data_IF_879628637089
#
_entry.id   IF_879628637089
#
_cell.length_a   1.000
_cell.length_b   1.000
_cell.length_c   1.000
_cell.angle_alpha   90.00
_cell.angle_beta   90.00
_cell.angle_gamma   90.00
#
_symmetry.space_group_name_H-M   'P 1'
#
loop_
_entity.id
_entity.type
_entity.pdbx_description
1 polymer ?
#
# COMPACT_ATOMS: atom_id res chain seq x y z
N UNK A 1 -4.53 -35.14 -5.71
CA UNK A 1 -3.67 -34.63 -4.96
C UNK A 1 -2.39 -33.66 -5.75
N UNK A 2 -2.51 -32.38 -5.79
CA UNK A 2 -1.44 -31.71 -6.09
C UNK A 2 0.05 -32.41 -5.80
N UNK A 3 0.74 -32.36 -6.31
CA UNK A 3 2.26 -32.75 -6.25
C UNK A 3 2.46 -31.86 -4.81
N UNK A 4 3.10 -32.12 -3.51
CA UNK A 4 3.75 -31.72 -2.83
C UNK A 4 4.69 -31.34 -3.13
N UNK A 5 5.31 -29.98 -3.76
CA UNK A 5 6.55 -29.16 -4.33
C UNK A 5 7.60 -29.87 -3.45
N UNK A 6 8.55 -30.12 -3.29
CA UNK A 6 9.95 -30.85 -2.79
C UNK A 6 10.63 -29.50 -1.84
N UNK A 7 10.64 -28.37 -2.81
CA UNK A 7 11.12 -26.87 -2.14
C UNK A 7 10.48 -26.07 -1.03
N UNK A 8 9.05 -26.83 -1.19
CA UNK A 8 8.21 -26.37 -0.08
C UNK A 8 8.36 -26.35 1.10
N UNK A 9 9.07 -27.56 1.82
CA UNK A 9 9.89 -27.70 2.55
C UNK A 9 11.16 -27.52 3.18
N UNK A 10 12.03 -26.63 1.86
CA UNK A 10 13.31 -26.28 1.68
C UNK A 10 12.83 -23.81 2.13
N UNK A 11 11.41 -23.81 1.97
CA UNK A 11 10.80 -22.29 1.72
C UNK A 11 11.86 -21.18 3.18
N UNK A 12 11.42 -21.68 4.19
CA UNK A 12 12.33 -20.95 5.42
C UNK A 12 14.02 -21.17 4.80
N UNK A 13 14.67 -22.17 4.81
CA UNK A 13 15.78 -22.19 4.27
C UNK A 13 16.43 -21.10 3.05
N UNK A 14 15.56 -21.80 2.28
CA UNK A 14 15.82 -20.80 0.84
C UNK A 14 15.34 -19.40 1.00
N UNK A 15 14.56 -19.05 1.92
CA UNK A 15 14.73 -17.14 2.17
C UNK A 15 15.59 -17.16 2.86
N UNK A 16 15.82 -17.50 3.92
CA UNK A 16 17.17 -17.48 5.06
C UNK A 16 18.13 -17.31 4.30
N UNK A 17 18.99 -18.11 3.11
CA UNK A 17 19.99 -18.24 2.10
C UNK A 17 20.20 -16.71 1.83
N UNK A 18 18.33 -16.54 0.93
CA UNK A 18 18.61 -15.21 -0.09
C UNK A 18 18.84 -13.90 0.70
N UNK A 19 18.43 -14.10 2.19
CA UNK A 19 18.73 -12.52 2.49
C UNK A 19 20.23 -12.66 2.68
N UNK A 20 20.28 -13.13 3.48
CA UNK A 20 21.88 -13.61 3.87
C UNK A 20 23.09 -13.15 2.70
N UNK A 21 22.92 -13.88 1.49
CA UNK A 21 23.36 -13.11 0.56
C UNK A 21 23.32 -12.47 -0.16
N UNK A 22 22.33 -11.40 -0.14
CA UNK A 22 22.29 -10.11 -0.03
C UNK A 22 22.59 -9.03 0.74
N UNK A 23 22.96 -9.72 2.05
CA UNK A 23 23.62 -8.65 2.84
C UNK A 23 24.65 -7.95 2.61
N UNK A 24 24.58 -6.20 3.14
CA UNK A 24 25.27 -5.72 2.95
C UNK A 24 26.04 -4.98 4.10
N UNK A 25 27.34 -4.65 4.02
CA UNK A 25 28.20 -4.13 5.48
C UNK A 25 27.21 -3.09 5.72
N UNK A 26 26.53 -3.01 7.18
CA UNK A 26 26.05 -2.05 8.26
C UNK A 26 27.01 -0.93 7.98
N UNK A 27 26.31 0.26 8.14
CA UNK A 27 27.19 1.63 8.29
C UNK A 27 27.81 1.59 9.90
N UNK A 28 29.20 2.01 9.98
CA UNK A 28 30.27 2.30 11.05
C UNK A 28 29.24 3.33 11.93
N UNK A 29 28.48 4.16 11.81
CA UNK A 29 27.90 4.96 12.49
C UNK A 29 26.55 4.88 12.53
N UNK A 30 25.44 4.72 12.99
CA UNK A 30 24.27 4.50 13.15
C UNK A 30 23.66 6.27 13.00
N UNK A 31 22.86 6.48 11.99
CA UNK A 31 22.53 7.76 11.78
C UNK A 31 21.59 8.10 12.86
N UNK A 32 21.66 9.50 13.30
CA UNK A 32 20.85 9.47 14.52
C UNK A 32 19.78 10.92 13.94
N UNK A 33 18.62 10.80 14.00
CA UNK A 33 17.44 11.37 12.90
C UNK A 33 16.73 12.11 14.62
N UNK A 34 16.30 13.41 14.17
CA UNK A 34 15.76 14.56 14.85
C UNK A 34 14.29 14.86 14.61
N UNK A 35 13.52 13.44 15.66
CA UNK A 35 11.88 13.29 14.72
C UNK A 35 11.12 14.74 16.23
N UNK A 36 10.42 15.27 15.57
CA UNK A 36 9.07 16.41 16.12
C UNK A 36 8.19 15.33 15.89
N UNK A 37 7.64 14.83 17.01
CA UNK A 37 5.97 14.10 16.63
C UNK A 37 4.73 14.88 16.71
N UNK A 38 5.02 15.84 17.61
CA UNK A 38 4.25 17.03 18.15
C UNK A 38 3.55 17.27 16.44
N UNK A 39 4.64 18.22 15.31
CA UNK A 39 4.30 18.45 14.69
C UNK A 39 3.56 16.98 13.66
N UNK A 40 3.94 16.04 13.71
CA UNK A 40 3.41 14.94 12.81
C UNK A 40 1.71 14.62 13.34
N UNK A 41 2.14 14.57 14.61
CA UNK A 41 0.18 14.36 15.15
C UNK A 41 -0.38 15.45 14.86
N UNK A 42 0.09 17.06 14.63
CA UNK A 42 -1.39 18.17 13.81
C UNK A 42 -1.18 17.70 12.50
N UNK A 43 -0.33 17.37 11.70
CA UNK A 43 -0.55 16.82 10.89
C UNK A 43 -1.43 15.89 10.73
N UNK A 44 -1.52 14.89 11.01
CA UNK A 44 -2.22 13.35 11.23
C UNK A 44 -3.92 13.88 11.28
N UNK A 45 -3.78 14.92 12.58
CA UNK A 45 -5.20 15.38 12.81
C UNK A 45 -6.00 16.05 11.78
N UNK A 46 -5.12 16.90 10.81
CA UNK A 46 -5.52 17.74 9.70
C UNK A 46 -4.37 17.53 8.45
N UNK A 47 -4.75 16.73 7.91
CA UNK A 47 -3.18 16.29 6.60
C UNK A 47 -3.58 17.93 5.37
N UNK A 48 -4.59 17.70 5.15
CA UNK A 48 -5.11 18.93 4.39
C UNK A 48 -4.20 20.41 4.38
N UNK A 49 -3.84 20.78 5.73
CA UNK A 49 -2.98 22.06 6.22
C UNK A 49 -1.39 22.00 5.31
N UNK A 50 -0.99 20.86 5.28
CA UNK A 50 0.25 20.43 4.87
C UNK A 50 0.47 19.29 3.87
N UNK A 51 0.25 19.98 2.72
CA UNK A 51 -0.14 19.07 1.46
C UNK A 51 1.33 18.42 1.18
N UNK A 52 2.13 19.17 1.27
CA UNK A 52 3.73 18.31 1.20
C UNK A 52 4.22 17.08 2.25
N UNK A 53 3.16 17.15 3.10
CA UNK A 53 3.18 16.30 4.19
C UNK A 53 4.76 16.31 5.13
N UNK A 54 5.42 17.47 4.83
CA UNK A 54 6.59 17.70 5.53
C UNK A 54 6.57 17.27 7.03
N UNK A 55 5.47 17.55 8.00
CA UNK A 55 5.75 17.11 9.30
C UNK A 55 5.54 16.07 9.66
N UNK A 56 5.34 14.71 8.54
CA UNK A 56 5.40 13.48 8.90
C UNK A 56 6.17 12.77 9.57
N UNK A 57 6.43 11.93 10.62
CA UNK A 57 7.26 11.10 10.74
C UNK A 57 7.96 10.46 9.48
N UNK A 58 7.12 10.01 8.57
CA UNK A 58 7.65 9.37 7.44
C UNK A 58 8.89 10.38 6.62
N UNK A 59 8.14 11.58 6.96
CA UNK A 59 9.25 12.43 5.83
C UNK A 59 10.28 12.49 6.71
N UNK A 60 10.32 12.73 7.97
CA UNK A 60 11.44 13.04 8.20
C UNK A 60 12.13 12.28 8.57
N UNK A 61 11.81 11.13 8.60
CA UNK A 61 13.04 9.90 8.91
C UNK A 61 13.55 9.38 7.18
N UNK A 62 12.79 9.86 6.29
CA UNK A 62 13.23 9.46 4.87
C UNK A 62 14.74 9.82 4.98
N UNK A 63 15.68 9.40 3.99
CA UNK A 63 16.61 9.76 3.79
C UNK A 63 17.09 10.80 2.93
N UNK A 64 16.25 11.41 2.03
CA UNK A 64 16.26 12.69 1.59
C UNK A 64 16.35 13.77 1.89
N UNK A 65 15.56 13.75 3.32
CA UNK A 65 15.01 14.93 3.75
C UNK A 65 15.88 14.97 5.46
N UNK A 66 16.53 14.09 5.98
CA UNK A 66 17.50 14.10 6.58
C UNK A 66 18.28 15.62 6.63
N UNK A 67 19.05 16.18 7.08
CA UNK A 67 20.36 16.91 7.03
C UNK A 67 21.56 16.92 5.90
N UNK A 68 21.45 17.69 5.50
CA UNK A 68 23.13 17.63 4.81
C UNK A 68 24.32 16.64 4.89
N UNK A 69 24.57 16.78 6.11
CA UNK A 69 24.97 15.65 7.04
C UNK A 69 24.98 14.44 6.64
N UNK A 70 24.04 13.62 6.62
CA UNK A 70 23.53 12.22 6.39
C UNK A 70 23.65 12.19 5.47
N UNK A 71 24.64 11.22 4.29
CA UNK A 71 24.79 10.56 3.05
C UNK A 71 23.50 9.99 2.85
N UNK A 72 22.88 10.39 2.00
CA UNK A 72 21.56 9.15 1.31
C UNK A 72 21.96 8.17 1.39
N UNK A 73 23.06 7.55 1.14
CA UNK A 73 23.87 6.23 1.32
C UNK A 73 24.17 5.53 2.51
N UNK A 74 23.66 6.00 3.94
CA UNK A 74 23.51 5.62 5.13
C UNK A 74 22.09 4.90 5.32
N UNK A 75 21.40 5.08 4.94
CA UNK A 75 19.97 4.98 5.46
C UNK A 75 19.66 3.65 4.19
N UNK A 76 20.33 3.15 2.74
CA UNK A 76 19.97 2.74 1.89
C UNK A 76 21.15 1.94 1.66
N UNK A 77 20.61 0.50 1.18
CA UNK A 77 19.67 -0.65 0.55
C UNK A 77 18.92 -0.46 2.27
N UNK A 78 19.61 -0.67 3.11
CA UNK A 78 19.41 -1.24 4.88
C UNK A 78 19.19 -2.77 4.72
N UNK A 79 20.02 -3.28 3.86
CA UNK A 79 20.18 -4.66 3.49
C UNK A 79 21.46 -5.07 4.46
N UNK A 80 21.07 -4.77 5.49
CA UNK A 80 22.14 -5.61 6.76
C UNK A 80 22.00 -7.01 7.65
N UNK A 81 22.94 -7.42 8.01
CA UNK A 81 22.56 -8.29 8.91
C UNK A 81 21.52 -8.49 10.26
N UNK A 82 20.71 -9.61 10.23
CA UNK A 82 19.67 -9.69 11.39
C UNK A 82 20.23 -9.01 12.99
N UNK A 83 21.62 -9.17 13.00
CA UNK A 83 22.13 -8.44 14.38
C UNK A 83 22.24 -7.09 14.27
N UNK A 84 21.83 -6.66 12.85
CA UNK A 84 21.39 -5.00 12.88
C UNK A 84 20.24 -4.59 12.68
N UNK A 85 19.52 -4.62 14.20
CA UNK A 85 17.69 -4.35 14.21
C UNK A 85 17.72 -2.96 14.41
N UNK A 86 18.44 -2.07 14.77
CA UNK A 86 18.19 -0.74 14.87
C UNK A 86 18.53 0.14 13.77
N UNK A 87 17.82 0.78 12.81
CA UNK A 87 18.36 1.47 11.44
C UNK A 87 18.67 2.84 11.91
N UNK A 88 18.55 3.64 12.80
CA UNK A 88 18.60 4.89 13.14
C UNK A 88 18.52 5.37 14.48
N UNK A 89 19.28 6.07 15.15
CA UNK A 89 18.97 6.71 16.22
C UNK A 89 18.14 7.84 16.83
N UNK A 90 16.68 7.72 17.28
CA UNK A 90 16.24 8.74 17.76
C UNK A 90 16.46 9.66 18.80
N UNK A 91 16.30 11.20 18.36
CA UNK A 91 16.21 12.04 19.05
C UNK A 91 14.65 13.12 19.59
N UNK A 92 13.97 12.54 20.74
CA UNK A 92 12.55 13.11 19.93
C UNK A 92 12.61 15.02 20.72
N UNK A 93 12.52 15.46 19.37
CA UNK A 93 12.14 16.67 20.14
C UNK A 93 11.50 17.80 20.75
N UNK A 94 11.24 18.23 21.85
CA UNK A 94 10.77 18.96 23.17
C UNK A 94 10.02 17.52 24.29
N UNK A 95 10.69 16.31 23.77
CA UNK A 95 9.95 15.23 24.68
C UNK A 95 11.30 14.72 25.86
N UNK A 96 12.63 15.45 25.44
CA UNK A 96 13.95 15.22 26.60
C UNK A 96 14.11 13.46 26.05
N UNK A 97 13.45 13.07 25.27
CA UNK A 97 14.17 11.28 25.13
C UNK A 97 15.34 10.95 24.00
N UNK A 98 16.32 10.73 24.36
CA UNK A 98 17.83 10.28 23.57
C UNK A 98 17.71 8.84 23.85
N UNK A 99 17.38 8.02 22.76
CA UNK A 99 16.94 6.92 22.60
C UNK A 99 18.33 5.43 23.18
N UNK A 100 18.38 4.50 23.49
CA UNK A 100 19.06 3.33 23.51
C UNK A 100 18.01 2.44 23.28
N UNK A 101 17.28 2.57 22.08
CA UNK A 101 16.65 1.60 21.45
C UNK A 101 15.17 1.15 21.76
N UNK A 102 14.31 2.14 22.13
CA UNK A 102 13.40 2.06 22.14
C UNK A 102 12.37 3.09 21.17
N UNK A 103 12.92 4.19 21.14
CA UNK A 103 12.49 5.13 19.95
C UNK A 103 12.47 4.93 18.58
N UNK A 104 13.43 4.38 18.75
CA UNK A 104 13.79 3.74 17.16
C UNK A 104 12.17 3.44 16.64
N UNK A 105 11.89 2.10 17.31
CA UNK A 105 10.46 1.41 17.17
C UNK A 105 9.25 2.03 17.35
N UNK A 106 9.38 2.89 18.43
CA UNK A 106 8.18 4.15 18.57
C UNK A 106 8.36 4.64 16.96
N UNK A 107 9.30 5.09 16.51
CA UNK A 107 9.24 5.74 15.60
C UNK A 107 8.64 5.16 13.98
N UNK A 108 8.84 3.90 13.93
CA UNK A 108 8.48 2.97 12.66
C UNK A 108 7.12 2.48 13.32
N UNK A 109 6.77 2.44 14.61
CA UNK A 109 5.42 2.37 14.99
C UNK A 109 4.75 3.75 14.23
N UNK A 110 5.46 4.67 14.49
CA UNK A 110 4.61 6.04 14.05
C UNK A 110 4.45 6.01 12.43
N UNK A 111 5.57 5.82 11.69
CA UNK A 111 5.67 5.94 10.03
C UNK A 111 4.31 4.62 9.79
N UNK A 112 4.24 3.54 10.72
CA UNK A 112 3.04 2.77 10.16
C UNK A 112 1.44 3.14 10.54
N UNK A 113 1.00 3.89 11.20
CA UNK A 113 -0.15 4.50 11.51
C UNK A 113 -0.21 5.66 10.18
N UNK A 114 1.10 6.38 9.45
CA UNK A 114 0.38 7.64 8.94
C UNK A 114 0.39 7.06 7.56
N UNK A 115 1.17 5.51 7.42
CA UNK A 115 1.30 4.67 5.80
C UNK A 115 -0.43 3.96 6.19
N UNK A 116 -0.81 3.58 7.25
CA UNK A 116 -2.03 2.62 7.20
C UNK A 116 -2.99 3.02 8.45
N UNK A 117 -3.52 4.00 8.92
CA UNK A 117 -3.63 4.02 10.02
C UNK A 117 -4.68 2.93 10.62
N UNK A 118 -4.78 2.43 11.83
CA UNK A 118 -4.99 1.16 12.29
C UNK A 118 -6.88 1.71 12.62
N UNK A 119 -7.62 3.18 12.80
CA UNK A 119 -8.72 3.71 12.79
C UNK A 119 -9.15 4.03 11.45
N UNK A 120 -10.62 3.32 11.58
CA UNK A 120 -11.54 4.03 10.10
C UNK A 120 -11.66 5.18 10.32
N UNK A 121 -12.36 5.74 10.87
CA UNK A 121 -12.30 7.24 11.14
C UNK A 121 -11.09 8.45 10.93
N UNK A 122 -10.03 8.10 10.94
CA UNK A 122 -9.21 8.90 11.20
C UNK A 122 -8.71 9.54 9.21
N UNK A 123 -8.44 10.72 8.81
CA UNK A 123 -8.01 10.93 7.80
C UNK A 123 -6.29 10.19 7.45
N UNK A 124 -6.04 10.24 6.37
CA UNK A 124 -5.36 9.00 6.28
C UNK A 124 -4.17 10.37 5.37
N UNK A 125 -2.74 10.53 6.29
CA UNK A 125 -1.95 11.17 6.45
C UNK A 125 -0.87 11.51 5.38
N UNK A 126 -0.90 10.12 4.56
CA UNK A 126 -0.07 10.40 3.42
C UNK A 126 -0.54 9.88 2.62
N UNK A 127 -0.03 10.39 1.38
CA UNK A 127 -0.75 10.07 -0.60
C UNK A 127 -0.44 8.86 -0.58
N UNK A 128 0.25 7.91 0.19
CA UNK A 128 0.79 6.57 -0.53
C UNK A 128 -0.30 5.64 -0.76
N UNK A 129 -1.14 5.57 -0.09
CA UNK A 129 -2.26 4.14 0.10
C UNK A 129 -3.32 5.20 0.27
N UNK A 130 -4.47 4.25 -0.15
CA UNK A 130 -6.25 4.95 0.17
C UNK A 130 -6.91 3.77 0.95
N UNK A 131 -7.97 4.26 1.30
CA UNK A 131 -8.63 2.78 1.66
C UNK A 131 -9.29 2.51 1.03
N UNK A 132 -9.09 1.06 0.79
CA UNK A 132 -9.94 -0.16 -0.19
C UNK A 132 -11.53 0.42 -0.18
N UNK A 133 -12.23 0.47 -1.30
CA UNK A 133 -13.46 0.31 -1.66
C UNK A 133 -14.73 -0.29 -0.49
N UNK A 134 -14.35 -1.70 0.15
CA UNK A 134 -14.84 -2.22 0.97
C UNK A 134 -14.75 -1.76 2.67
N UNK A 135 -14.25 -0.48 3.06
CA UNK A 135 -14.67 0.12 4.09
C UNK A 135 -15.84 0.36 4.68
N UNK A 136 -16.59 0.82 3.59
CA UNK A 136 -17.97 1.36 4.22
C UNK A 136 -19.10 0.10 4.52
N UNK A 137 -18.75 -0.86 4.05
CA UNK A 137 -19.71 -2.33 4.39
C UNK A 137 -19.09 -2.52 5.80
N UNK A 138 -20.51 -3.16 6.59
CA UNK A 138 -19.90 -3.47 8.16
C UNK A 138 -19.79 -4.58 8.60
N UNK A 139 -19.02 -5.47 7.51
CA UNK A 139 -18.62 -6.75 7.67
C UNK A 139 -16.91 -6.88 8.11
N UNK A 140 -16.62 -7.11 9.18
CA UNK A 140 -15.68 -6.63 9.97
C UNK A 140 -14.13 -6.84 9.53
N UNK A 141 -13.84 -7.35 8.91
CA UNK A 141 -12.76 -7.96 7.93
C UNK A 141 -11.59 -7.35 7.55
N UNK A 142 -12.09 -6.19 6.62
CA UNK A 142 -12.10 -5.66 5.62
C UNK A 142 -11.85 -4.23 5.97
N UNK A 143 -12.52 -3.65 6.69
CA UNK A 143 -12.76 -2.32 7.50
C UNK A 143 -11.29 -0.86 7.18
N UNK A 144 -9.99 -1.72 7.36
CA UNK A 144 -8.99 -1.23 7.69
C UNK A 144 -7.62 -1.57 6.88
N UNK A 145 -8.25 -1.99 5.89
CA UNK A 145 -7.08 -2.21 4.63
C UNK A 145 -6.60 -1.24 3.93
N UNK A 146 -5.85 -0.91 2.52
CA UNK A 146 -5.30 -0.30 1.69
C UNK A 146 -4.63 -0.88 0.65
N UNK A 147 -5.20 -0.01 -0.26
CA UNK A 147 -4.25 -0.20 -1.54
C UNK A 147 -3.58 0.88 -1.91
N UNK A 148 -2.40 0.87 -2.83
CA UNK A 148 -1.62 1.66 -3.16
C UNK A 148 -2.40 2.86 -3.68
N UNK A 149 -2.29 4.18 -4.26
CA UNK A 149 -2.97 5.55 -4.39
C UNK A 149 -2.43 5.11 -5.88
N UNK A 150 -3.48 5.11 -7.10
CA UNK A 150 -2.74 5.27 -8.32
C UNK A 150 -2.77 6.71 -8.91
N UNK A 151 -3.51 7.51 -8.23
CA UNK A 151 -2.72 9.24 -8.44
C UNK A 151 -1.37 9.26 -8.10
N UNK A 152 -0.91 8.65 -7.16
CA UNK A 152 0.63 9.35 -6.32
C UNK A 152 1.54 8.85 -7.16
N UNK A 153 2.25 9.63 -7.94
CA UNK A 153 3.44 9.63 -8.47
C UNK A 153 4.99 9.61 -7.61
N UNK A 154 4.53 10.02 -6.39
CA UNK A 154 6.10 10.10 -5.72
C UNK A 154 6.93 8.64 -5.68
N UNK A 155 7.19 7.64 -7.06
CA UNK A 155 7.95 6.84 -6.80
C UNK A 155 9.21 6.64 -6.01
N UNK A 156 9.95 7.88 -5.80
CA UNK A 156 10.79 7.45 -4.88
C UNK A 156 10.23 7.50 -3.34
N UNK A 157 9.05 7.48 -2.64
CA UNK A 157 8.92 7.28 -1.47
C UNK A 157 8.19 5.56 -1.58
N UNK A 158 7.62 5.53 -2.72
CA UNK A 158 6.96 4.12 -2.68
C UNK A 158 8.20 3.43 -2.52
N UNK A 159 9.49 3.30 -3.37
CA UNK A 159 10.76 2.54 -3.02
C UNK A 159 11.11 2.73 -1.78
N UNK A 160 11.01 3.49 -0.99
CA UNK A 160 10.97 3.86 0.33
C UNK A 160 10.01 2.69 1.26
N UNK A 161 9.07 2.80 0.78
CA UNK A 161 8.07 2.19 1.76
C UNK A 161 8.48 0.57 1.26
N UNK A 162 8.90 0.03 0.37
CA UNK A 162 9.72 -1.40 -0.04
C UNK A 162 10.71 -1.71 0.30
N UNK A 163 11.64 -0.50 0.92
CA UNK A 163 13.22 -0.65 1.45
C UNK A 163 12.93 -0.99 2.46
N UNK A 164 11.76 -0.24 3.59
CA UNK A 164 11.18 -0.35 4.76
C UNK A 164 10.93 -1.51 5.10
N UNK A 165 10.18 -2.36 4.28
CA UNK A 165 9.30 -3.79 4.03
C UNK A 165 10.47 -4.43 4.21
N UNK A 166 11.41 -4.39 3.14
CA UNK A 166 13.14 -5.21 3.26
C UNK A 166 13.10 -5.23 4.36
N UNK A 167 13.55 -4.02 4.61
CA UNK A 167 14.68 -3.72 6.04
C UNK A 167 14.20 -4.28 7.14
N UNK A 168 12.34 -4.58 7.82
CA UNK A 168 11.62 -4.82 9.01
C UNK A 168 11.61 -6.50 8.21
N UNK A 169 11.80 -6.82 7.53
CA UNK A 169 11.53 -8.61 7.00
C UNK A 169 13.15 -8.95 7.84
N UNK A 170 14.25 -8.36 7.43
CA UNK A 170 15.73 -8.92 7.20
C UNK A 170 16.08 -8.62 9.05
N UNK A 171 15.29 -7.72 9.96
CA UNK A 171 15.54 -7.56 10.92
C UNK A 171 14.70 -8.08 12.19
N UNK A 172 13.64 -8.86 11.39
CA UNK A 172 12.51 -9.42 12.20
C UNK A 172 11.77 -7.82 12.76
N UNK A 173 12.16 -6.75 12.94
CA UNK A 173 11.31 -5.27 13.23
C UNK A 173 9.97 -5.06 12.58
N UNK A 174 8.78 -4.67 13.37
CA UNK A 174 8.01 -4.57 12.77
C UNK A 174 7.15 -3.68 11.99
N UNK A 175 6.95 -3.28 10.59
CA UNK A 175 6.29 -2.05 10.30
C UNK A 175 4.93 -3.01 10.04
N UNK A 176 3.70 -1.97 10.10
CA UNK A 176 2.13 -2.83 10.11
C UNK A 176 1.84 -2.06 8.94
N UNK A 177 1.55 -2.37 7.94
CA UNK A 177 0.69 -2.24 6.88
C UNK A 177 -0.35 -3.02 6.86
N UNK A 178 -1.63 -2.83 6.76
CA UNK A 178 -2.75 -3.44 6.72
C UNK A 178 -3.29 -3.60 5.38
N UNK A 179 -2.63 -4.46 4.36
CA UNK A 179 -3.06 -4.16 2.94
C UNK A 179 -3.51 -5.79 2.66
N UNK A 180 -4.27 -5.65 1.48
CA UNK A 180 -5.13 -6.86 1.42
C UNK A 180 -4.42 -7.87 0.24
N UNK A 181 -4.57 -9.15 0.12
CA UNK A 181 -3.99 -10.59 -0.13
C UNK A 181 -3.54 -10.05 -1.49
N UNK A 182 -4.13 -9.40 -2.45
CA UNK A 182 -4.45 -8.70 -3.89
C UNK A 182 -2.73 -7.90 -3.76
N UNK A 183 -2.17 -6.88 -3.21
CA UNK A 183 -1.13 -5.59 -2.91
C UNK A 183 -0.17 -6.75 -2.43
N UNK A 184 -0.43 -8.10 -1.88
CA UNK A 184 0.99 -8.80 -0.95
C UNK A 184 1.15 -9.49 -2.51
N UNK A 185 0.17 -10.50 -3.15
CA UNK A 185 0.59 -11.07 -4.38
C UNK A 185 1.07 -10.50 -5.26
N UNK A 186 0.67 -9.44 -5.82
CA UNK A 186 1.10 -8.87 -6.91
C UNK A 186 2.89 -8.46 -5.90
N UNK A 187 3.68 -8.20 -5.07
CA UNK A 187 4.81 -7.74 -5.00
C UNK A 187 5.43 -9.08 -5.04
N UNK A 188 4.55 -9.88 -4.79
CA UNK A 188 5.24 -11.38 -4.44
C UNK A 188 5.73 -12.15 -6.28
N UNK A 189 4.87 -11.47 -6.58
CA UNK A 189 4.36 -11.87 -8.42
C UNK A 189 3.34 -13.01 -8.01
N UNK A 190 3.11 -13.56 -7.38
CA UNK A 190 2.31 -14.70 -7.46
C UNK A 190 0.47 -13.93 -8.40
N UNK A 191 0.04 -14.87 -9.47
CA UNK A 191 -1.30 -14.96 -9.84
C UNK A 191 -1.89 -13.94 -9.16
N UNK A 192 -3.01 -13.10 -9.22
CA UNK A 192 -3.88 -12.79 -8.46
C UNK A 192 -5.36 -12.83 -8.90
N UNK A 193 -6.10 -13.14 -8.33
CA UNK A 193 -8.02 -13.91 -8.36
C UNK A 193 -8.84 -12.72 -8.43
N UNK A 194 -9.61 -12.41 -9.75
CA UNK A 194 -10.22 -11.25 -9.45
C UNK A 194 -11.36 -12.03 -8.08
N UNK A 195 -12.24 -13.00 -8.36
CA UNK A 195 -13.35 -13.40 -7.76
C UNK A 195 -12.98 -13.96 -6.10
N UNK A 196 -11.54 -13.76 -5.70
CA UNK A 196 -10.83 -13.99 -4.63
C UNK A 196 -10.26 -13.05 -3.89
N UNK A 197 -9.13 -12.44 -4.57
CA UNK A 197 -7.93 -11.14 -4.05
C UNK A 197 -8.51 -9.83 -4.60
N UNK A 198 -9.20 -9.72 -5.32
CA UNK A 198 -9.93 -8.33 -6.07
C UNK A 198 -11.04 -8.10 -4.97
N UNK A 199 -11.93 -9.44 -4.24
CA UNK A 199 -12.97 -8.79 -3.48
C UNK A 199 -12.50 -8.49 -2.19
N UNK A 200 -11.16 -9.07 -1.65
CA UNK A 200 -10.96 -8.66 -0.53
C UNK A 200 -10.79 -6.99 -0.74
N UNK A 201 -10.32 -6.08 -2.09
CA UNK A 201 -10.60 -4.57 -2.39
C UNK A 201 -11.79 -3.76 -2.21
N UNK A 202 -12.44 -4.63 -3.08
CA UNK A 202 -13.64 -4.30 -3.76
C UNK A 202 -15.30 -4.96 -4.13
N UNK A 203 -15.65 -5.84 -2.79
CA UNK A 203 -16.62 -6.75 -3.14
C UNK A 203 -17.93 -6.73 -3.61
N UNK A 204 -18.34 -5.19 -3.64
CA UNK A 204 -19.18 -5.06 -4.19
C UNK A 204 -19.12 -4.58 -5.49
N UNK A 205 -18.38 -4.48 -5.97
CA UNK A 205 -18.13 -4.45 -7.55
C UNK A 205 -17.84 -5.92 -8.17
N UNK A 206 -17.52 -6.66 -7.92
CA UNK A 206 -17.17 -7.94 -7.66
C UNK A 206 -18.56 -8.83 -7.94
N UNK A 207 -19.87 -8.49 -6.67
CA UNK A 207 -20.54 -9.03 -7.35
C UNK A 207 -21.70 -8.06 -8.62
N UNK A 208 -21.47 -7.21 -8.34
CA UNK A 208 -22.15 -6.32 -9.46
C UNK A 208 -21.73 -6.94 -10.52
N UNK A 209 -20.35 -6.95 -11.49
CA UNK A 209 -20.46 -7.45 -12.19
C UNK A 209 -20.59 -9.41 -12.57
N UNK A 210 -20.55 -10.04 -11.46
CA UNK A 210 -21.14 -11.10 -11.53
C UNK A 210 -22.53 -10.96 -11.64
N UNK A 211 -23.25 -10.26 -11.32
CA UNK A 211 -24.86 -9.94 -11.62
C UNK A 211 -25.23 -9.34 -12.89
N UNK A 212 -23.98 -8.65 -13.59
CA UNK A 212 -24.22 -7.89 -14.90
C UNK A 212 -23.64 -9.02 -16.25
N UNK A 213 -23.18 -10.22 -15.53
CA UNK A 213 -22.70 -11.17 -16.51
C UNK A 213 -23.85 -12.70 -16.00
N UNK A 214 -24.73 -12.40 -15.59
CA UNK A 214 -25.87 -13.33 -15.57
C UNK A 214 -27.53 -13.00 -15.98
N UNK A 215 -27.23 -11.84 -15.87
CA UNK A 215 -28.59 -11.01 -15.98
C UNK A 215 -28.73 -11.24 -17.19
N UNK A 216 -30.33 -11.22 -18.10
CA UNK A 216 -31.00 -11.76 -18.91
C UNK A 216 -31.18 -10.10 -19.69
N UNK A 217 -31.44 -9.87 -20.78
CA UNK A 217 -32.07 -8.96 -21.86
C UNK A 217 -32.89 -7.65 -21.05
N UNK A 218 -34.11 -8.08 -20.69
CA UNK A 218 -34.92 -7.89 -20.44
C UNK A 218 -34.93 -6.96 -19.09
N UNK A 219 -33.99 -7.23 -18.18
CA UNK A 219 -33.70 -7.47 -16.83
C UNK A 219 -32.13 -6.04 -16.84
N UNK A 220 -31.07 -6.49 -17.92
CA UNK A 220 -29.97 -5.39 -18.21
C UNK A 220 -30.79 -4.25 -18.39
N UNK A 221 -31.52 -4.38 -19.26
CA UNK A 221 -32.06 -3.09 -20.18
C UNK A 221 -33.02 -1.87 -19.04
N UNK A 222 -33.61 -2.73 -18.27
CA UNK A 222 -34.47 -2.15 -17.06
C UNK A 222 -33.45 -1.71 -16.21
N UNK A 223 -32.22 -2.34 -15.80
CA UNK A 223 -31.58 -1.74 -14.56
C UNK A 223 -30.22 -0.87 -15.11
N UNK A 224 -30.12 -0.97 -16.08
CA UNK A 224 -28.66 -0.82 -16.58
C UNK A 224 -28.66 0.18 -17.74
N UNK A 225 -29.74 0.00 -19.12
CA UNK A 225 -30.02 0.01 -20.15
C UNK A 225 -29.65 1.88 -20.79
N UNK A 226 -29.18 2.62 -19.84
CA UNK A 226 -29.53 4.12 -19.77
C UNK A 226 -28.62 4.83 -19.14
N UNK A 227 -27.78 3.94 -18.12
CA UNK A 227 -26.72 4.83 -17.03
C UNK A 227 -25.26 3.96 -16.72
N UNK A 228 -25.78 2.51 -17.58
CA UNK A 228 -23.89 2.11 -17.44
C UNK A 228 -23.78 2.90 -18.49
N UNK A 229 -22.46 3.72 -18.62
CA UNK A 229 -21.47 3.81 -19.41
C UNK A 229 -19.98 3.08 -19.68
N UNK A 230 -19.44 3.43 -20.14
CA UNK A 230 -18.18 2.86 -20.70
C UNK A 230 -17.16 3.63 -19.77
N UNK A 231 -17.29 3.51 -18.04
CA UNK A 231 -16.37 3.88 -17.61
C UNK A 231 -16.55 3.53 -16.43
N UNK A 232 -15.50 3.48 -15.30
CA UNK A 232 -15.58 3.07 -14.05
C UNK A 232 -14.74 4.05 -12.60
N UNK A 233 -14.75 3.41 -11.52
CA UNK A 233 -14.09 4.47 -10.84
C UNK A 233 -13.16 3.69 -9.95
N UNK A 234 -12.45 4.42 -9.91
CA UNK A 234 -11.00 3.74 -9.35
C UNK A 234 -10.59 3.73 -8.07
N UNK A 235 -10.07 3.39 -6.86
CA UNK A 235 -9.84 2.94 -5.81
C UNK A 235 -8.98 4.67 -4.73
N UNK A 236 -8.87 5.69 -5.82
CA UNK A 236 -8.78 6.87 -5.35
C UNK A 236 -9.86 7.76 -5.63
N UNK A 237 -11.27 7.06 -5.86
CA UNK A 237 -12.48 7.87 -6.72
C UNK A 237 -12.31 8.64 -7.74
N UNK A 238 -11.49 8.76 -8.16
CA UNK A 238 -11.30 9.01 -9.90
C UNK A 238 -11.87 7.97 -10.61
N UNK A 239 -12.82 8.55 -12.02
CA UNK A 239 -13.38 8.34 -12.99
C UNK A 239 -12.72 8.13 -14.19
N UNK A 240 -12.50 7.21 -14.96
CA UNK A 240 -12.11 6.84 -15.74
C UNK A 240 -13.05 6.41 -16.74
N UNK A 241 -12.20 6.35 -18.44
CA UNK A 241 -13.19 6.45 -19.14
C UNK A 241 -12.14 4.79 -19.74
N UNK A 242 -13.14 3.56 -19.80
CA UNK A 242 -12.54 2.35 -20.25
C UNK A 242 -12.22 2.38 -22.09
N UNK A 243 -13.13 3.02 -22.72
CA UNK A 243 -12.44 3.29 -24.17
C UNK A 243 -12.92 4.67 -24.58
N UNK A 244 -12.26 5.19 -25.77
CA UNK A 244 -12.14 6.77 -26.22
C UNK A 244 -13.74 7.30 -26.01
N UNK A 245 -14.07 8.24 -25.63
CA UNK A 245 -15.23 8.60 -24.83
C UNK A 245 -16.39 8.03 -24.59
N UNK A 246 -15.73 7.23 -23.32
CA UNK A 246 -16.48 6.07 -23.02
C UNK A 246 -17.83 6.43 -22.01
N UNK A 247 -17.55 7.88 -21.50
CA UNK A 247 -18.28 8.15 -20.90
C UNK A 247 -19.49 8.82 -21.59
N UNK A 248 -19.75 9.00 -23.04
CA UNK A 248 -20.49 9.21 -23.58
C UNK A 248 -21.50 8.16 -24.47
N UNK A 249 -20.78 6.86 -24.08
CA UNK A 249 -21.00 5.75 -24.61
C UNK A 249 -21.73 4.79 -23.51
N UNK A 250 -23.38 4.40 -24.35
CA UNK A 250 -24.00 3.73 -22.95
C UNK A 250 -23.31 1.99 -24.18
N UNK A 251 -23.71 1.19 -22.40
CA UNK A 251 -23.27 -0.04 -22.56
C UNK A 251 -24.24 -1.11 -22.95
N UNK A 252 -24.42 -1.72 -24.46
CA UNK A 252 -25.21 -2.67 -24.29
C UNK A 252 -25.29 -3.95 -24.06
N UNK A 253 -26.08 -4.55 -24.14
CA UNK A 253 -26.04 -5.94 -23.48
C UNK A 253 -25.47 -6.98 -24.14
N UNK A 254 -25.42 -6.61 -25.20
CA UNK A 254 -24.68 -7.71 -26.08
C UNK A 254 -22.97 -6.95 -25.97
N UNK A 255 -22.49 -6.15 -25.30
CA UNK A 255 -21.43 -5.30 -25.07
C UNK A 255 -20.79 -5.78 -23.76
N UNK A 256 -22.03 -6.12 -22.90
CA UNK A 256 -21.78 -6.42 -21.21
C UNK A 256 -20.35 -7.32 -20.81
N UNK A 257 -20.40 -7.87 -21.68
CA UNK A 257 -18.87 -8.83 -21.33
C UNK A 257 -17.60 -8.68 -21.56
N UNK A 258 -17.40 -8.02 -22.75
CA UNK A 258 -16.32 -6.79 -22.80
C UNK A 258 -16.22 -5.43 -21.78
N UNK A 259 -17.36 -5.14 -21.47
CA UNK A 259 -17.56 -3.95 -20.72
C UNK A 259 -16.79 -4.69 -19.00
N UNK A 260 -17.39 -5.50 -18.65
CA UNK A 260 -16.90 -6.69 -17.94
C UNK A 260 -15.37 -6.83 -17.66
N UNK A 261 -14.82 -7.50 -18.71
CA UNK A 261 -13.63 -6.93 -19.23
C UNK A 261 -12.15 -6.23 -19.10
N UNK A 262 -13.41 -5.03 -19.49
CA UNK A 262 -12.29 -3.86 -19.24
C UNK A 262 -12.29 -3.31 -18.01
N UNK A 263 -13.59 -3.36 -17.08
CA UNK A 263 -14.00 -3.06 -15.55
C UNK A 263 -12.51 -3.37 -14.94
N UNK A 264 -12.78 -5.30 -15.17
CA UNK A 264 -11.46 -6.21 -14.55
C UNK A 264 -10.04 -5.32 -14.46
N UNK A 265 -9.86 -5.79 -15.66
CA UNK A 265 -8.59 -5.26 -16.35
C UNK A 265 -8.08 -3.22 -15.34
N UNK A 266 -9.31 -3.03 -15.48
CA UNK A 266 -8.80 -1.27 -15.55
C UNK A 266 -8.78 -1.40 -13.74
N UNK A 267 -8.95 -1.83 -13.23
CA UNK A 267 -9.01 -2.05 -11.51
C UNK A 267 -8.25 -2.97 -11.17
N UNK A 268 -7.71 -4.25 -11.75
CA UNK A 268 -6.81 -5.04 -11.37
C UNK A 268 -5.15 -4.46 -11.70
N UNK A 269 -5.34 -3.74 -13.04
CA UNK A 269 -3.84 -3.20 -13.31
C UNK A 269 -3.54 -1.39 -12.33
N UNK A 270 -5.15 -0.97 -11.48
CA UNK A 270 -4.35 0.62 -11.47
C UNK A 270 -3.54 1.01 -10.79
N UNK A 271 -3.02 0.21 -9.63
CA UNK A 271 -1.55 0.31 -9.08
C UNK A 271 -0.28 -0.09 -9.46
N UNK A 272 -0.11 -0.92 -10.81
CA UNK A 272 0.98 -1.44 -11.21
C UNK A 272 2.07 -0.49 -11.21
N UNK A 273 2.09 0.96 -11.17
CA UNK A 273 3.69 1.59 -11.07
C UNK A 273 3.85 1.45 -10.03
N UNK A 274 2.93 1.55 -9.10
CA UNK A 274 3.49 1.99 -7.73
C UNK A 274 3.93 0.33 -6.88
N UNK A 275 3.61 -0.72 -7.25
CA UNK A 275 3.80 -2.36 -6.94
C UNK A 275 5.15 -2.19 -8.09
#
# INVERSE_FOLDING_TARGET
>A
MKPFLLLSKQSAALITHCLRSSETTPPHTLPKLYINRHLAWEHRANPALDPSCRNTVFTQVWPRHAPRQVPARLLLPCRWPLSYSQWWECEFITEGIVDNGGGFRDSLLDVSEELCPSSGDVPVPLPFFVRTSNQGNSSSDARDMYVPNPSCKDFPKYEWIGQLMGAALRSKEFLILSLPALVWKQLAGEEVSWSKDFATVDSELVKLLELLEGVDREAFEFMFGRELTYTTVLSDQRMVELIPKGSGTVVRYEDRKEFIRLVQRARMEESKEQV
#
